data_IF_428272392329
#
_entry.id   IF_428272392329
#
_cell.length_a   1.000
_cell.length_b   1.000
_cell.length_c   1.000
_cell.angle_alpha   90.00
_cell.angle_beta   90.00
_cell.angle_gamma   90.00
#
_symmetry.space_group_name_H-M   'P 1'
#
loop_
_entity.id
_entity.type
_entity.pdbx_description
1 polymer ?
#
# COMPACT_ATOMS: atom_id res chain seq x y z
N UNK A 1 -21.12 33.05 -2.95
CA UNK A 1 -19.87 31.92 -2.79
C UNK A 1 -19.40 32.31 -4.24
N UNK A 2 -17.78 33.05 -3.60
CA UNK A 2 -17.53 32.84 -4.70
C UNK A 2 -16.73 31.41 -5.95
N UNK A 3 -17.08 31.92 -7.74
CA UNK A 3 -17.09 30.43 -7.64
C UNK A 3 -16.00 30.27 -7.15
N UNK A 4 -14.72 30.94 -7.09
CA UNK A 4 -13.24 30.93 -6.28
C UNK A 4 -13.39 29.48 -5.09
N UNK A 5 -13.96 29.73 -4.30
CA UNK A 5 -14.26 29.13 -3.03
C UNK A 5 -14.92 27.68 -3.13
N UNK A 6 -16.17 27.46 -4.35
CA UNK A 6 -16.31 26.61 -4.78
C UNK A 6 -15.50 25.56 -5.31
N UNK A 7 -14.39 25.86 -5.64
CA UNK A 7 -13.28 25.44 -6.28
C UNK A 7 -12.32 24.65 -5.01
N UNK A 8 -12.28 25.32 -4.08
CA UNK A 8 -11.32 25.19 -3.18
C UNK A 8 -12.11 24.10 -2.03
N UNK A 9 -13.45 23.95 -1.88
CA UNK A 9 -14.07 23.07 -1.03
C UNK A 9 -14.13 21.63 -2.19
N UNK A 10 -14.00 21.42 -3.64
CA UNK A 10 -14.01 20.63 -4.26
C UNK A 10 -12.77 19.91 -4.19
N UNK A 11 -11.48 20.91 -3.93
CA UNK A 11 -10.22 20.16 -3.46
C UNK A 11 -9.75 19.64 -2.28
N UNK A 12 -10.55 19.87 -1.10
CA UNK A 12 -10.34 19.75 -0.09
C UNK A 12 -12.01 18.73 0.57
N UNK A 13 -12.15 18.17 -0.91
CA UNK A 13 -13.49 17.23 -0.11
C UNK A 13 -13.65 16.36 -2.00
N UNK A 14 -12.58 16.15 -2.52
CA UNK A 14 -12.46 15.16 -3.94
C UNK A 14 -11.10 14.47 -3.50
N UNK A 15 -11.02 13.40 -4.39
CA UNK A 15 -9.33 12.43 -4.12
C UNK A 15 -9.18 12.35 -5.56
N UNK A 16 -9.41 12.73 -6.74
CA UNK A 16 -9.35 13.20 -7.74
C UNK A 16 -10.26 14.32 -9.07
N UNK A 17 -9.60 14.85 -9.37
CA UNK A 17 -10.38 16.05 -10.31
C UNK A 17 -9.56 15.71 -11.69
N UNK A 18 -10.10 15.38 -12.52
CA UNK A 18 -9.36 14.90 -13.96
C UNK A 18 -10.13 16.00 -14.67
N UNK A 19 -9.71 17.12 -15.37
CA UNK A 19 -9.86 18.39 -16.08
C UNK A 19 -9.38 18.04 -17.66
N UNK A 20 -10.46 18.12 -18.54
CA UNK A 20 -10.22 18.22 -20.28
C UNK A 20 -11.15 19.38 -20.53
N UNK A 21 -10.71 19.94 -21.60
CA UNK A 21 -11.60 21.38 -22.41
C UNK A 21 -12.98 21.46 -21.69
N UNK A 22 -13.48 20.11 -21.90
CA UNK A 22 -15.02 19.82 -22.09
C UNK A 22 -15.75 19.41 -20.72
N UNK A 23 -14.98 18.41 -19.83
CA UNK A 23 -15.73 18.38 -19.15
C UNK A 23 -14.79 18.11 -17.54
N UNK A 24 -15.13 18.43 -16.50
CA UNK A 24 -14.88 18.13 -15.05
C UNK A 24 -15.27 17.10 -14.48
N UNK A 25 -14.38 16.04 -14.36
CA UNK A 25 -14.72 14.94 -13.67
C UNK A 25 -14.39 14.79 -12.61
N UNK A 26 -15.38 14.49 -11.25
CA UNK A 26 -15.11 14.59 -9.66
C UNK A 26 -15.11 13.13 -9.11
N UNK A 27 -13.77 12.52 -8.67
CA UNK A 27 -13.70 11.21 -8.03
C UNK A 27 -14.07 11.71 -6.41
N UNK A 28 -15.04 10.59 -5.85
CA UNK A 28 -15.25 11.44 -4.44
C UNK A 28 -14.98 9.99 -3.35
N UNK A 29 -13.74 9.43 -3.25
CA UNK A 29 -13.34 8.08 -2.03
C UNK A 29 -12.96 8.26 -1.25
N UNK A 30 -12.60 9.48 -0.54
CA UNK A 30 -12.40 10.02 0.97
C UNK A 30 -13.18 9.37 2.16
N UNK A 31 -12.09 8.34 2.87
CA UNK A 31 -12.19 8.02 3.98
C UNK A 31 -11.01 6.83 3.77
N UNK A 32 -9.67 7.66 4.33
CA UNK A 32 -8.73 6.67 4.54
C UNK A 32 -8.10 6.20 3.47
N UNK A 33 -7.09 7.73 2.69
CA UNK A 33 -6.43 7.72 1.78
C UNK A 33 -4.89 6.82 2.09
N UNK A 34 -4.77 5.94 2.58
CA UNK A 34 -3.84 5.25 1.77
C UNK A 34 -4.13 5.01 0.35
N UNK A 35 -3.20 4.65 -0.27
CA UNK A 35 -2.78 4.72 -1.86
C UNK A 35 -4.01 3.83 -2.79
N UNK A 36 -4.95 4.25 -2.90
CA UNK A 36 -6.09 3.14 -3.63
C UNK A 36 -6.00 2.67 -4.47
N UNK A 37 -6.00 1.47 -5.37
CA UNK A 37 -5.80 0.86 -6.44
C UNK A 37 -5.16 1.44 -7.91
N UNK A 38 -4.40 2.43 -7.92
CA UNK A 38 -3.42 2.76 -9.10
C UNK A 38 -2.17 3.89 -8.64
N UNK A 39 -1.95 3.98 -7.04
CA UNK A 39 -1.91 5.53 -6.84
C UNK A 39 -0.54 6.28 -6.80
N UNK A 40 -0.05 5.62 -6.12
CA UNK A 40 1.64 6.12 -5.52
C UNK A 40 2.41 5.98 -6.68
N UNK A 41 2.26 5.60 -7.60
CA UNK A 41 3.46 5.93 -8.66
C UNK A 41 2.87 7.15 -9.75
N UNK A 42 1.60 6.86 -9.78
CA UNK A 42 0.69 7.86 -10.29
C UNK A 42 0.74 8.88 -9.93
N UNK A 43 0.48 9.35 -8.51
CA UNK A 43 0.47 10.46 -7.03
C UNK A 43 2.13 11.26 -7.45
N UNK A 44 2.91 10.13 -7.69
CA UNK A 44 4.41 11.00 -8.20
C UNK A 44 4.91 11.41 -9.53
N UNK A 45 3.71 11.09 -9.89
CA UNK A 45 3.84 11.60 -11.62
C UNK A 45 2.97 12.96 -11.52
N UNK A 46 2.03 13.06 -10.61
CA UNK A 46 0.97 14.14 -10.36
C UNK A 46 1.31 15.48 -9.79
N UNK A 47 2.23 15.70 -8.77
CA UNK A 47 2.45 16.34 -7.86
C UNK A 47 1.81 16.14 -6.80
N UNK A 48 0.67 15.07 -6.51
CA UNK A 48 0.15 14.87 -5.44
C UNK A 48 1.07 14.63 -4.19
N UNK A 49 -0.21 15.09 -2.85
CA UNK A 49 0.66 15.27 -1.33
C UNK A 49 0.36 13.78 -1.27
N UNK A 50 1.53 13.21 -0.77
CA UNK A 50 1.38 11.89 -0.09
C UNK A 50 1.87 11.73 1.03
N UNK A 51 1.04 11.80 2.57
CA UNK A 51 1.17 11.69 3.71
C UNK A 51 2.56 10.35 3.65
N UNK A 52 3.53 10.60 3.27
CA UNK A 52 4.99 10.30 3.58
C UNK A 52 6.36 11.61 3.33
N UNK A 53 7.68 11.25 3.82
CA UNK A 53 8.33 12.10 3.78
C UNK A 53 8.88 12.38 2.48
N UNK A 54 9.18 13.72 2.38
CA UNK A 54 9.57 14.79 1.09
C UNK A 54 11.04 14.20 0.55
N UNK A 55 11.90 13.96 1.26
CA UNK A 55 13.24 13.10 0.92
C UNK A 55 12.71 11.33 -0.05
N UNK A 56 11.58 11.05 0.38
CA UNK A 56 11.26 9.57 -0.02
C UNK A 56 10.80 9.92 -1.44
N UNK A 57 9.59 11.09 -1.60
CA UNK A 57 8.78 11.65 -2.65
C UNK A 57 9.48 11.78 -3.79
N UNK A 58 10.76 12.56 -3.07
CA UNK A 58 11.53 13.43 -4.18
C UNK A 58 12.52 12.37 -4.86
N UNK A 59 13.01 11.32 -4.22
CA UNK A 59 14.26 10.25 -4.48
C UNK A 59 13.91 9.47 -5.18
N UNK A 60 12.29 8.83 -5.29
CA UNK A 60 11.59 8.43 -6.01
C UNK A 60 11.28 8.45 -7.37
N UNK A 61 11.15 10.16 -7.43
CA UNK A 61 10.96 10.58 -8.80
C UNK A 61 12.48 11.18 -9.13
N UNK A 62 12.87 11.40 -8.75
CA UNK A 62 14.64 10.88 -9.16
C UNK A 62 14.67 10.10 -9.73
N UNK A 63 14.90 9.00 -9.40
CA UNK A 63 14.73 7.72 -9.59
C UNK A 63 13.87 6.95 -10.68
N UNK A 64 12.83 7.63 -10.81
CA UNK A 64 12.02 7.04 -12.23
C UNK A 64 12.10 7.92 -13.36
N UNK A 65 12.43 9.61 -13.05
CA UNK A 65 12.86 10.12 -14.21
C UNK A 65 14.36 9.71 -14.84
N UNK A 66 15.21 9.29 -14.21
CA UNK A 66 16.30 8.94 -14.50
C UNK A 66 16.41 7.47 -15.40
N UNK A 67 15.04 6.86 -14.58
CA UNK A 67 14.87 5.45 -15.53
C UNK A 67 14.15 6.07 -17.05
N UNK A 68 13.01 6.56 -17.23
CA UNK A 68 12.05 7.18 -18.24
C UNK A 68 13.52 7.93 -19.17
N UNK A 69 14.48 8.43 -18.59
CA UNK A 69 15.31 9.27 -19.70
C UNK A 69 16.87 8.21 -20.23
N UNK A 70 16.44 6.76 -19.46
CA UNK A 70 18.05 6.11 -20.13
C UNK A 70 19.06 5.89 -19.32
N UNK A 71 18.78 6.71 -17.79
CA UNK A 71 20.50 6.72 -16.87
C UNK A 71 20.30 5.63 -16.01
N UNK A 72 20.43 4.52 -16.08
CA UNK A 72 20.50 3.60 -15.23
C UNK A 72 21.05 3.53 -13.93
N UNK A 73 22.17 4.18 -14.00
CA UNK A 73 23.31 4.13 -12.68
C UNK A 73 22.50 5.65 -12.16
N UNK A 74 22.05 6.83 -12.56
CA UNK A 74 21.31 7.47 -11.87
C UNK A 74 19.86 7.41 -11.20
N UNK A 75 19.64 6.79 -11.77
CA UNK A 75 18.24 5.97 -11.08
C UNK A 75 18.50 4.60 -10.14
N UNK A 76 19.55 4.12 -10.63
CA UNK A 76 20.02 3.00 -9.08
C UNK A 76 20.71 3.90 -7.63
N UNK A 77 21.27 4.93 -8.23
CA UNK A 77 21.72 6.07 -7.13
C UNK A 77 20.33 6.32 -6.43
N UNK A 78 19.43 7.10 -7.00
CA UNK A 78 18.32 7.70 -6.70
C UNK A 78 17.47 6.93 -5.81
N UNK A 79 17.60 5.37 -6.34
CA UNK A 79 16.72 3.75 -5.16
C UNK A 79 17.33 3.78 -4.12
N UNK A 80 19.24 3.65 -4.16
CA UNK A 80 19.85 3.70 -3.16
C UNK A 80 19.48 4.39 -2.07
N UNK A 81 19.16 6.06 -2.56
CA UNK A 81 18.66 7.03 -1.32
C UNK A 81 17.62 7.10 -0.89
N UNK A 82 16.48 6.32 -1.50
CA UNK A 82 14.92 6.05 -0.69
C UNK A 82 15.04 4.71 0.31
N UNK A 83 15.63 3.95 -0.58
CA UNK A 83 15.93 2.40 0.49
C UNK A 83 16.73 3.31 2.26
N UNK A 84 17.93 3.82 1.91
CA UNK A 84 18.69 4.32 2.71
C UNK A 84 17.77 4.96 4.03
N UNK A 85 17.15 6.20 3.58
CA UNK A 85 16.28 7.17 3.76
C UNK A 85 14.72 5.82 4.93
N UNK A 86 14.53 4.85 4.12
CA UNK A 86 13.44 4.22 4.79
C UNK A 86 13.93 3.44 5.91
N UNK A 87 15.80 2.97 5.42
CA UNK A 87 16.21 2.44 6.41
C UNK A 87 16.40 2.80 7.79
N UNK A 88 17.27 4.08 7.78
CA UNK A 88 18.16 4.81 8.67
C UNK A 88 17.52 5.73 9.11
N UNK A 89 16.90 6.32 8.45
CA UNK A 89 16.17 7.80 8.70
C UNK A 89 14.56 7.75 9.08
N UNK A 90 13.43 7.31 8.44
CA UNK A 90 11.98 7.51 8.68
C UNK A 90 11.76 7.89 9.98
N UNK A 91 12.31 7.42 11.04
CA UNK A 91 11.89 6.96 12.21
C UNK A 91 12.06 8.34 12.45
N UNK A 92 12.77 9.90 12.68
CA UNK A 92 13.12 10.77 12.80
C UNK A 92 11.70 11.85 12.25
N UNK A 93 10.83 11.16 11.28
CA UNK A 93 9.85 12.00 10.69
C UNK A 93 8.46 11.33 11.34
N UNK A 94 8.61 10.43 12.24
CA UNK A 94 7.43 9.68 12.51
C UNK A 94 7.24 10.73 14.02
N UNK A 95 7.86 11.37 14.84
CA UNK A 95 7.74 11.89 15.93
C UNK A 95 7.06 13.28 15.69
N UNK A 96 6.91 13.43 14.22
CA UNK A 96 6.30 15.13 13.27
C UNK A 96 4.91 14.57 13.90
N UNK A 97 4.31 13.02 13.64
CA UNK A 97 2.58 13.03 13.80
C UNK A 97 2.30 12.88 15.29
N UNK A 98 0.99 13.46 15.71
CA UNK A 98 0.50 13.49 16.64
C UNK A 98 -1.02 12.58 16.50
N UNK A 99 -1.42 12.10 15.67
CA UNK A 99 -2.47 11.08 15.91
C UNK A 99 -1.84 9.80 15.38
N UNK A 100 -2.40 8.41 15.37
CA UNK A 100 -1.50 7.35 15.33
C UNK A 100 -2.01 6.60 14.15
N UNK A 101 -3.32 7.71 13.02
CA UNK A 101 -3.26 7.21 11.97
C UNK A 101 -2.67 7.73 10.90
N UNK A 102 -1.98 9.02 11.10
CA UNK A 102 -1.10 9.49 10.44
C UNK A 102 -0.11 8.53 10.64
N UNK A 103 0.57 8.03 11.19
CA UNK A 103 1.91 7.39 11.30
C UNK A 103 1.26 6.10 10.65
N UNK A 104 0.22 5.47 10.54
CA UNK A 104 0.43 4.08 10.23
C UNK A 104 0.04 4.39 8.74
N UNK A 105 -0.60 5.00 8.58
CA UNK A 105 -0.88 5.95 6.45
C UNK A 105 0.60 6.49 6.26
N UNK A 106 1.85 6.76 7.08
CA UNK A 106 2.94 7.32 6.19
C UNK A 106 3.93 6.25 6.26
N UNK A 107 3.69 4.96 7.53
CA UNK A 107 5.05 3.90 7.47
C UNK A 107 4.07 2.76 6.03
N UNK A 108 2.94 2.30 5.66
CA UNK A 108 2.28 1.91 4.65
C UNK A 108 2.53 2.61 2.97
N UNK A 109 2.78 4.14 2.81
CA UNK A 109 3.12 4.77 2.08
C UNK A 109 4.53 4.46 2.09
N UNK A 110 4.94 4.80 2.70
CA UNK A 110 6.99 4.80 2.94
C UNK A 110 7.32 3.20 2.70
N UNK A 111 6.50 2.07 2.59
CA UNK A 111 6.91 0.53 2.86
C UNK A 111 6.84 0.53 1.14
N UNK A 112 5.65 0.74 0.81
CA UNK A 112 5.37 0.58 -0.74
C UNK A 112 5.93 1.33 -1.34
N UNK A 113 6.88 2.61 -1.34
CA UNK A 113 7.48 3.39 -2.41
C UNK A 113 9.01 2.54 -2.09
N UNK A 114 9.55 2.05 -0.48
CA UNK A 114 10.89 1.77 -0.47
C UNK A 114 10.47 -0.02 -1.15
N UNK A 115 9.66 -0.50 -1.05
CA UNK A 115 9.58 -1.92 -2.19
C UNK A 115 9.86 -2.09 -3.59
N UNK A 116 9.35 -0.94 -3.96
CA UNK A 116 9.87 -0.33 -5.36
C UNK A 116 10.80 -0.39 -5.22
N UNK A 117 12.07 0.68 -4.87
CA UNK A 117 13.02 0.57 -4.69
C UNK A 117 14.54 -0.67 -4.30
N UNK A 118 13.79 -1.69 -3.67
CA UNK A 118 14.51 -2.86 -3.60
C UNK A 118 14.23 -3.64 -4.59
N UNK A 119 12.77 -3.78 -5.54
CA UNK A 119 12.80 -4.44 -6.59
C UNK A 119 13.45 -3.55 -7.86
N UNK A 120 13.59 -2.51 -7.62
CA UNK A 120 14.29 -1.66 -8.48
C UNK A 120 15.77 -1.92 -9.12
N UNK A 121 16.21 -2.16 -7.25
CA UNK A 121 17.74 -2.62 -6.76
C UNK A 121 17.92 -3.99 -7.04
N UNK A 122 17.14 -4.93 -7.96
CA UNK A 122 17.18 -6.45 -7.64
C UNK A 122 16.93 -7.02 -6.19
N UNK A 123 16.80 -6.49 -5.63
CA UNK A 123 16.09 -7.21 -4.04
C UNK A 123 14.90 -7.54 -4.09
N UNK A 124 14.29 -8.34 -4.16
CA UNK A 124 13.37 -8.58 -4.30
C UNK A 124 12.77 -9.47 -2.98
N UNK A 125 13.91 -10.22 -2.06
CA UNK A 125 13.23 -10.48 -0.62
C UNK A 125 13.27 -9.27 0.01
N UNK A 126 14.08 -8.38 0.13
CA UNK A 126 13.63 -7.08 0.89
C UNK A 126 12.12 -6.11 0.17
N UNK A 127 12.24 -6.24 -0.75
CA UNK A 127 11.24 -5.68 -1.07
C UNK A 127 9.81 -6.61 -0.54
N UNK A 128 9.98 -8.00 -0.27
CA UNK A 128 8.88 -8.56 0.35
C UNK A 128 8.73 -7.87 1.75
N UNK A 129 10.09 -7.85 2.23
CA UNK A 129 10.00 -7.93 4.03
C UNK A 129 9.16 -6.76 4.39
N UNK A 130 9.62 -5.30 3.55
CA UNK A 130 9.41 -4.20 3.61
C UNK A 130 7.74 -3.77 4.14
N UNK A 131 7.40 -4.79 3.09
CA UNK A 131 5.93 -4.60 2.95
C UNK A 131 5.07 -5.73 4.16
N UNK A 132 5.90 -7.21 4.54
CA UNK A 132 5.39 -7.72 5.46
C UNK A 132 4.81 -7.48 6.72
N UNK A 133 5.38 -6.25 6.60
CA UNK A 133 5.01 -5.46 8.34
C UNK A 133 3.73 -4.92 8.14
N UNK A 134 3.15 -4.41 7.89
CA UNK A 134 2.02 -3.32 7.01
C UNK A 134 1.34 -3.83 6.92
N UNK A 135 1.17 -5.23 6.07
CA UNK A 135 -0.15 -6.09 5.26
C UNK A 135 -1.31 -6.27 6.24
N UNK A 136 -1.13 -6.11 7.98
CA UNK A 136 -2.60 -5.89 8.57
C UNK A 136 -2.55 -4.81 9.13
N UNK A 137 -2.10 -3.92 8.45
CA UNK A 137 -2.40 -2.07 8.96
C UNK A 137 -3.69 -1.81 9.27
N UNK A 138 -4.73 -0.97 9.60
CA UNK A 138 -6.01 -0.36 9.31
C UNK A 138 -5.68 0.24 8.11
N UNK A 139 -4.46 1.40 8.07
CA UNK A 139 -4.39 2.24 6.52
C UNK A 139 -4.04 1.07 5.65
N UNK A 140 -3.54 0.11 5.72
CA UNK A 140 -3.49 -0.84 4.47
C UNK A 140 -4.93 -1.27 3.70
N UNK A 141 -5.74 -0.87 4.93
CA UNK A 141 -7.24 -1.14 3.92
C UNK A 141 -7.43 -0.52 2.74
N UNK A 142 -7.85 -1.15 1.65
CA UNK A 142 -7.80 -0.57 0.10
C UNK A 142 -7.01 -0.36 -0.53
N UNK A 143 -5.89 -0.34 0.03
CA UNK A 143 -4.51 -0.08 -0.35
C UNK A 143 -3.58 -0.99 -1.49
N UNK A 144 -3.02 -0.95 -2.05
CA UNK A 144 -2.22 -2.30 -3.40
C UNK A 144 -1.04 -2.52 -2.35
N UNK A 145 -0.99 -2.49 -1.16
CA UNK A 145 0.19 -3.33 -0.35
C UNK A 145 0.23 -4.59 -0.45
N UNK A 146 -0.83 -5.42 -0.27
CA UNK A 146 -1.20 -6.61 -0.46
C UNK A 146 -1.15 -7.22 -1.46
N UNK A 147 -2.05 -6.08 -2.63
CA UNK A 147 -1.36 -6.81 -4.15
C UNK A 147 -0.06 -7.21 -4.45
N UNK A 148 0.33 -5.55 -4.23
CA UNK A 148 2.23 -5.53 -4.65
C UNK A 148 2.73 -6.77 -3.91
N UNK A 149 2.48 -6.90 -2.58
CA UNK A 149 3.31 -8.41 -1.69
C UNK A 149 3.16 -9.80 -2.86
N UNK A 150 1.82 -9.74 -2.84
CA UNK A 150 1.73 -11.32 -3.98
C UNK A 150 2.13 -11.27 -5.04
N UNK A 151 2.17 -9.99 -5.53
CA UNK A 151 2.56 -10.05 -6.86
C UNK A 151 4.39 -10.38 -7.15
N UNK A 152 4.98 -9.67 -6.07
CA UNK A 152 6.81 -9.86 -5.89
C UNK A 152 6.60 -11.36 -5.09
N UNK A 153 5.75 -12.09 -4.20
CA UNK A 153 5.96 -13.85 -3.42
C UNK A 153 5.45 -14.56 -4.90
N UNK A 154 4.86 -13.83 -5.87
CA UNK A 154 4.41 -14.96 -7.09
C UNK A 154 5.96 -15.01 -8.47
N UNK A 155 6.20 -13.50 -8.38
CA UNK A 155 7.48 -13.34 -9.02
C UNK A 155 8.59 -14.17 -8.32
N UNK A 156 8.84 -14.07 -6.83
CA UNK A 156 10.43 -14.51 -6.09
C UNK A 156 10.31 -15.94 -5.95
N UNK A 157 9.34 -16.68 -5.27
CA UNK A 157 9.08 -18.28 -5.29
C UNK A 157 8.09 -18.94 -6.39
N UNK A 158 7.67 -18.47 -7.72
CA UNK A 158 6.81 -19.07 -8.67
C UNK A 158 5.30 -18.84 -8.16
N UNK A 159 4.30 -19.39 -9.54
CA UNK A 159 2.87 -19.55 -9.44
C UNK A 159 2.37 -20.51 -8.38
N UNK A 160 3.26 -22.08 -8.44
CA UNK A 160 2.87 -23.35 -7.98
C UNK A 160 3.06 -22.93 -6.29
N UNK A 161 4.29 -22.44 -5.97
CA UNK A 161 4.24 -22.39 -4.42
C UNK A 161 3.58 -21.30 -4.25
N UNK A 162 2.91 -20.26 -4.85
CA UNK A 162 1.98 -19.26 -4.17
C UNK A 162 0.87 -20.00 -4.07
N UNK A 163 0.09 -20.65 -5.23
CA UNK A 163 -0.97 -21.30 -5.12
C UNK A 163 -1.05 -22.21 -3.72
N UNK A 164 0.16 -23.16 -3.75
CA UNK A 164 0.28 -24.07 -2.35
C UNK A 164 0.22 -23.38 -0.96
N UNK A 165 0.55 -22.24 -1.09
CA UNK A 165 0.43 -20.67 0.08
C UNK A 165 -0.99 -21.27 0.31
N UNK A 166 -1.64 -20.32 -0.51
CA UNK A 166 -3.06 -20.52 -0.86
C UNK A 166 -4.29 -21.36 -0.47
N UNK A 167 -3.78 -22.72 -0.88
CA UNK A 167 -4.58 -23.25 -0.04
C UNK A 167 -4.37 -23.17 1.06
N UNK A 168 -3.53 -23.39 1.85
CA UNK A 168 -3.18 -23.22 3.03
C UNK A 168 -3.47 -22.59 3.81
N UNK A 169 -3.55 -21.18 3.27
CA UNK A 169 -4.00 -19.61 3.90
C UNK A 169 -5.49 -20.11 4.60
N UNK A 170 -6.56 -20.92 4.19
CA UNK A 170 -7.81 -21.25 4.99
C UNK A 170 -7.66 -21.98 6.08
N UNK A 171 -6.23 -22.19 6.44
CA UNK A 171 -6.29 -23.45 7.60
C UNK A 171 -5.74 -22.38 8.77
N UNK A 172 -5.12 -21.41 8.13
CA UNK A 172 -4.08 -19.96 8.92
C UNK A 172 -4.76 -18.95 9.55
N UNK A 173 -6.23 -19.15 9.45
CA UNK A 173 -7.44 -18.04 9.90
C UNK A 173 -6.85 -17.92 11.45
N UNK A 174 -6.68 -16.86 12.14
CA UNK A 174 -7.22 -16.48 13.60
C UNK A 174 -7.73 -15.18 13.86
N UNK A 175 -8.65 -15.47 14.77
CA UNK A 175 -9.48 -14.12 15.30
C UNK A 175 -8.05 -13.09 16.03
N UNK A 176 -8.00 -12.13 15.82
CA UNK A 176 -6.66 -11.47 16.93
C UNK A 176 -7.26 -10.56 17.60
N UNK A 177 -7.82 -10.72 19.09
CA UNK A 177 -7.90 -10.27 20.19
C UNK A 177 -6.62 -9.14 20.50
N UNK A 178 -6.50 -7.94 20.26
CA UNK A 178 -5.72 -6.92 20.23
C UNK A 178 -5.80 -6.42 22.13
N UNK A 179 -5.07 -6.16 23.10
CA UNK A 179 -4.99 -5.58 23.94
C UNK A 179 -4.72 -4.16 24.40
N UNK A 180 -5.03 -3.34 23.05
CA UNK A 180 -4.94 -2.00 22.65
C UNK A 180 -6.07 -1.93 21.75
N UNK A 181 -6.10 -0.52 21.36
CA UNK A 181 -7.01 0.35 20.49
C UNK A 181 -7.67 -0.04 19.18
N UNK A 182 -6.67 -0.98 18.97
CA UNK A 182 -7.02 -1.44 17.30
C UNK A 182 -7.99 -2.69 17.20
N UNK A 183 -8.94 -2.43 16.54
CA UNK A 183 -10.13 -3.70 16.51
C UNK A 183 -9.81 -4.76 16.58
N UNK A 184 -9.91 -5.53 16.84
CA UNK A 184 -10.59 -7.39 17.15
C UNK A 184 -10.93 -7.35 15.70
N UNK A 185 -9.87 -8.27 14.98
CA UNK A 185 -9.71 -8.39 13.69
C UNK A 185 -9.33 -9.97 13.26
N UNK A 186 -9.93 -10.50 11.96
CA UNK A 186 -9.89 -11.80 11.42
C UNK A 186 -8.28 -11.29 11.00
N UNK A 187 -7.51 -12.45 10.49
CA UNK A 187 -6.12 -12.37 9.80
C UNK A 187 -5.91 -13.79 9.22
N UNK A 188 -5.70 -13.85 8.21
CA UNK A 188 -4.71 -14.74 7.39
C UNK A 188 -3.35 -14.48 7.14
N UNK A 189 -2.50 -15.74 7.10
CA UNK A 189 -1.07 -15.85 7.03
C UNK A 189 -0.92 -16.10 5.72
N UNK A 190 -0.31 -15.63 4.81
CA UNK A 190 0.51 -15.99 3.25
C UNK A 190 1.66 -15.85 3.53
N UNK A 191 2.59 -16.30 3.08
CA UNK A 191 4.14 -16.35 2.92
C UNK A 191 4.42 -15.78 4.39
N UNK A 192 3.92 -16.17 5.32
CA UNK A 192 4.09 -15.60 6.27
C UNK A 192 3.79 -13.84 7.00
N UNK A 193 3.19 -13.61 5.86
CA UNK A 193 2.85 -11.93 5.94
C UNK A 193 1.48 -12.01 6.49
N UNK A 194 0.82 -11.67 8.06
CA UNK A 194 -0.11 -11.27 8.49
C UNK A 194 -0.72 -10.18 7.73
N UNK A 195 -2.07 -10.86 6.57
CA UNK A 195 -2.72 -10.08 5.94
C UNK A 195 -4.27 -9.90 6.83
N UNK A 196 -4.31 -8.52 6.68
CA UNK A 196 -6.06 -8.49 7.64
C UNK A 196 -7.19 -8.68 6.42
N UNK A 197 -7.89 -8.80 6.73
CA UNK A 197 -9.91 -9.78 6.44
C UNK A 197 -10.66 -8.27 6.62
N UNK A 198 -10.86 -7.78 5.50
CA UNK A 198 -11.74 -7.26 5.59
C UNK A 198 -13.23 -6.94 5.80
N UNK A 199 -13.95 -6.43 6.54
CA UNK A 199 -15.33 -6.17 6.61
C UNK A 199 -15.41 -5.79 8.15
N UNK A 200 -16.79 -5.17 8.53
CA UNK A 200 -17.05 -5.27 9.61
C UNK A 200 -17.61 -6.13 10.27
N UNK A 201 -16.36 -7.16 10.72
CA UNK A 201 -16.74 -8.34 11.34
C UNK A 201 -16.17 -8.11 13.03
N UNK A 202 -16.71 -7.02 13.42
CA UNK A 202 -16.90 -7.07 14.94
C UNK A 202 -17.55 -7.92 15.88
N UNK A 203 -18.13 -8.70 14.96
CA UNK A 203 -18.60 -10.40 15.43
C UNK A 203 -18.77 -11.44 14.87
N UNK A 204 -18.33 -12.13 15.62
CA UNK A 204 -19.17 -13.37 15.01
C UNK A 204 -17.93 -15.02 14.49
N UNK A 205 -18.10 -15.87 14.81
CA UNK A 205 -17.21 -17.16 14.56
C UNK A 205 -17.30 -17.65 12.92
N UNK A 206 -16.97 -17.54 12.15
CA UNK A 206 -16.94 -17.49 10.69
C UNK A 206 -16.65 -19.32 10.43
N UNK A 207 -17.87 -19.56 9.58
CA UNK A 207 -17.48 -20.89 9.02
C UNK A 207 -16.53 -20.80 8.08
N UNK A 208 -15.79 -22.13 7.85
CA UNK A 208 -15.17 -21.99 6.90
C UNK A 208 -15.38 -21.79 5.34
N UNK A 209 -16.69 -22.18 5.14
CA UNK A 209 -17.16 -21.18 3.61
C UNK A 209 -16.98 -19.90 3.41
N UNK A 210 -17.63 -19.17 4.40
CA UNK A 210 -17.44 -17.88 4.67
C UNK A 210 -16.12 -17.57 4.45
N UNK A 211 -15.39 -18.10 5.34
CA UNK A 211 -13.60 -17.61 5.06
C UNK A 211 -13.60 -17.84 3.80
N UNK A 212 -13.58 -19.16 3.24
CA UNK A 212 -13.31 -19.31 1.78
C UNK A 212 -13.70 -18.55 0.66
N UNK A 213 -14.92 -17.85 0.66
CA UNK A 213 -15.52 -17.14 0.15
C UNK A 213 -15.13 -15.39 0.16
N UNK A 214 -14.72 -14.80 1.50
CA UNK A 214 -13.67 -13.97 2.02
C UNK A 214 -12.42 -14.08 0.99
N UNK A 215 -11.90 -15.14 1.33
CA UNK A 215 -10.59 -15.43 0.44
C UNK A 215 -10.43 -15.08 -1.10
N UNK A 216 -11.75 -15.40 -1.49
CA UNK A 216 -11.50 -16.05 -3.12
C UNK A 216 -12.18 -14.07 -3.75
N UNK A 217 -12.47 -13.31 -2.98
CA UNK A 217 -12.97 -12.16 -2.66
C UNK A 217 -11.97 -11.20 -2.71
N UNK A 218 -10.83 -11.73 -2.04
CA UNK A 218 -9.37 -10.50 -1.75
C UNK A 218 -8.88 -10.85 -3.64
N UNK A 219 -8.49 -8.92 -3.35
CA UNK A 219 -7.90 -8.47 -4.99
C UNK A 219 -6.64 -10.03 -4.99
N UNK A 220 -5.88 -10.04 -4.05
CA UNK A 220 -4.72 -10.10 -3.99
C UNK A 220 -4.88 -12.21 -4.79
N UNK A 221 -6.45 -12.89 -4.40
CA UNK A 221 -6.90 -13.92 -4.89
C UNK A 221 -6.81 -13.94 -6.37
N UNK A 222 -7.30 -13.24 -6.93
CA UNK A 222 -7.73 -12.63 -8.66
C UNK A 222 -6.07 -12.44 -8.85
N UNK A 223 -5.24 -12.13 -8.50
CA UNK A 223 -3.88 -12.18 -9.66
C UNK A 223 -3.28 -13.16 -9.92
N UNK A 224 -3.84 -14.06 -8.81
CA UNK A 224 -2.90 -15.50 -9.42
C UNK A 224 -3.66 -16.48 -10.45
N UNK A 225 -4.82 -15.78 -10.98
CA UNK A 225 -5.55 -16.50 -12.09
C UNK A 225 -5.81 -15.58 -13.49
N UNK A 226 -4.59 -14.53 -13.56
CA UNK A 226 -4.75 -13.58 -14.38
C UNK A 226 -3.28 -14.26 -15.42
#
# INVERSE_FOLDING_TARGET
MDKQDSWEILYWYADSIVRNNEMVKVYNSRLDTCATETGIFTYLQVDYPLTTAHPLIRDAKAAILAEQLGDHHAAAIAFKKVVNYYVNEREKDLELYSDINGILQYEVNAAIICSYAYEKLGDTLNAIEVLRRHLANVEARNCKIVDRYVELCIANFGQVAALEELNKCSETIAFKSQASLYDDKWVIYYFGGEIGLDGDVANHDFSAIQVNTMLQNMSAFKLLFQ
#
